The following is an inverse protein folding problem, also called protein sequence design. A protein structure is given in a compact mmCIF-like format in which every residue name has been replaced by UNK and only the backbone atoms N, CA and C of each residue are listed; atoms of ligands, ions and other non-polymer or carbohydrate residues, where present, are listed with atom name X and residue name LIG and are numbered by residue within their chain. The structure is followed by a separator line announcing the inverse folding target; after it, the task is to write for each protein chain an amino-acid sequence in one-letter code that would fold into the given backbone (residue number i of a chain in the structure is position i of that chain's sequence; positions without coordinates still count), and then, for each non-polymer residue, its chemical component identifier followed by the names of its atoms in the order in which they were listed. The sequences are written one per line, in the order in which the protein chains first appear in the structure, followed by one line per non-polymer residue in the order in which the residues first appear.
data_IF_419011884683
#
_entry.id   IF_419011884683
#
_cell.length_a   1.000
_cell.length_b   1.000
_cell.length_c   1.000
_cell.angle_alpha   90.00
_cell.angle_beta   90.00
_cell.angle_gamma   90.00
#
_symmetry.space_group_name_H-M   'P 1'
#
loop_
_entity.id
_entity.type
_entity.pdbx_description
1 polymer ?
#
# COMPACT_ATOMS: atom_id res chain seq x y z
N UNK A 1 -17.66 -4.39 -7.72
CA UNK A 1 -16.53 -4.93 -7.29
C UNK A 1 -16.14 -5.26 -6.52
N UNK A 2 -15.19 -6.31 -6.27
CA UNK A 2 -14.71 -7.39 -5.38
C UNK A 2 -13.75 -7.13 -4.33
N UNK A 3 -13.67 -6.65 -2.95
CA UNK A 3 -12.65 -6.07 -2.11
C UNK A 3 -11.45 -6.30 -2.14
N UNK A 4 -10.43 -6.01 -2.33
CA UNK A 4 -8.82 -6.86 -2.27
C UNK A 4 -8.55 -6.01 -1.04
N UNK A 5 -7.58 -7.36 -0.78
CA UNK A 5 -6.24 -7.36 0.23
C UNK A 5 -5.12 -7.19 -0.51
N UNK A 6 -4.39 -5.77 -0.60
CA UNK A 6 -2.81 -5.52 -1.06
C UNK A 6 -1.95 -5.85 -0.44
N UNK A 7 -0.36 -6.37 -0.72
CA UNK A 7 0.17 -6.59 0.10
C UNK A 7 1.44 -5.89 -0.35
N UNK A 8 1.85 -5.02 -0.06
CA UNK A 8 2.77 -4.36 -0.85
C UNK A 8 4.40 -4.55 -0.59
N UNK A 9 4.86 -4.93 -1.09
CA UNK A 9 6.62 -5.47 -1.09
C UNK A 9 7.73 -5.23 -2.18
N UNK A 10 9.00 -5.62 -1.58
CA UNK A 10 10.20 -6.05 -2.89
C UNK A 10 10.46 -7.31 -2.42
N UNK A 11 11.73 -7.51 -3.34
CA UNK A 11 12.18 -9.02 -2.97
C UNK A 11 12.81 -9.31 -1.99
N UNK A 12 13.30 -8.25 -1.26
CA UNK A 12 13.83 -8.26 0.10
C UNK A 12 13.09 -8.76 1.57
N UNK A 13 11.58 -8.51 1.10
CA UNK A 13 10.36 -8.86 2.02
C UNK A 13 9.77 -10.04 1.43
N UNK A 14 9.86 -10.35 0.73
CA UNK A 14 8.79 -11.05 -0.37
C UNK A 14 8.56 -12.32 0.46
N UNK A 15 9.35 -12.85 1.11
CA UNK A 15 8.83 -14.48 2.23
C UNK A 15 7.96 -13.34 3.36
N UNK A 16 8.32 -12.32 4.08
CA UNK A 16 6.99 -11.62 5.02
C UNK A 16 6.11 -11.39 4.47
N UNK A 17 5.84 -11.22 3.07
CA UNK A 17 4.71 -10.89 2.55
C UNK A 17 3.79 -12.00 1.83
N UNK A 18 4.59 -13.31 1.67
CA UNK A 18 3.87 -14.48 1.41
C UNK A 18 2.73 -14.93 2.61
N UNK A 19 3.58 -14.70 3.52
CA UNK A 19 2.88 -14.72 5.09
C UNK A 19 2.42 -14.84 5.67
N UNK A 20 2.54 -12.74 4.93
CA UNK A 20 1.24 -11.77 5.34
C UNK A 20 -0.25 -12.66 4.67
N UNK A 21 0.38 -12.48 3.60
CA UNK A 21 -1.11 -12.70 2.18
C UNK A 21 -1.34 -14.29 2.55
N UNK A 22 -0.70 -15.14 3.22
CA UNK A 22 -1.08 -16.56 3.92
C UNK A 22 -2.35 -16.23 5.11
N UNK A 23 -1.55 -15.35 6.17
CA UNK A 23 -2.75 -14.95 7.27
C UNK A 23 -4.18 -14.54 6.60
N UNK A 24 -4.20 -13.70 6.00
CA UNK A 24 -4.65 -12.74 5.22
C UNK A 24 -6.36 -14.15 4.83
N UNK A 25 -5.79 -15.09 4.31
CA UNK A 25 -6.53 -15.76 3.84
C UNK A 25 -7.17 -17.06 5.00
N UNK A 26 -6.24 -17.59 5.67
CA UNK A 26 -6.02 -18.87 6.54
C UNK A 26 -6.78 -17.96 7.52
N UNK A 27 -6.97 -16.88 8.01
CA UNK A 27 -7.87 -16.44 9.23
C UNK A 27 -9.12 -15.60 9.08
N UNK A 28 -9.41 -15.66 7.79
CA UNK A 28 -10.77 -15.29 7.41
C UNK A 28 -11.87 -16.46 7.84
N UNK A 29 -13.12 -15.84 8.02
CA UNK A 29 -14.07 -16.80 7.86
C UNK A 29 -14.91 -17.15 6.25
N UNK A 30 -14.44 -15.73 5.54
CA UNK A 30 -15.00 -16.14 4.01
C UNK A 30 -13.84 -15.54 3.09
N UNK A 31 -12.83 -16.62 3.21
CA UNK A 31 -11.47 -16.14 2.30
C UNK A 31 -11.84 -15.89 0.86
N UNK A 32 -13.30 -16.36 0.49
CA UNK A 32 -13.81 -16.05 -0.90
C UNK A 32 -14.69 -14.79 -1.75
N UNK A 33 -14.70 -14.23 -0.13
CA UNK A 33 -15.57 -12.85 -0.37
C UNK A 33 -14.84 -11.24 -0.94
N UNK A 34 -13.11 -11.34 -0.58
CA UNK A 34 -12.37 -10.78 -1.28
C UNK A 34 -11.03 -10.93 -1.43
N UNK A 35 -10.14 -10.91 -2.56
CA UNK A 35 -9.07 -10.96 -2.72
C UNK A 35 -7.59 -10.53 -2.45
N UNK A 36 -6.83 -11.48 -2.40
CA UNK A 36 -5.76 -11.06 -1.81
C UNK A 36 -4.37 -11.09 -2.58
N UNK A 37 -3.60 -9.97 -3.04
CA UNK A 37 -2.72 -9.56 -4.29
C UNK A 37 -1.52 -8.56 -3.68
N UNK A 38 -0.29 -9.45 -3.87
CA UNK A 38 1.08 -8.39 -4.03
C UNK A 38 1.03 -7.92 -4.78
N UNK A 39 1.70 -6.57 -4.43
CA UNK A 39 2.19 -5.38 -5.11
C UNK A 39 3.53 -5.28 -5.36
N UNK A 40 3.98 -5.96 -6.07
CA UNK A 40 5.77 -5.93 -5.87
C UNK A 40 6.86 -4.83 -6.69
N UNK A 41 7.30 -4.29 -6.24
CA UNK A 41 8.29 -3.62 -6.67
C UNK A 41 8.77 -3.50 -8.07
N UNK A 42 9.40 -4.63 -8.18
CA UNK A 42 9.91 -5.07 -9.63
C UNK A 42 8.52 -4.74 -11.24
N UNK A 43 7.50 -5.15 -10.37
CA UNK A 43 6.55 -4.86 -11.77
C UNK A 43 6.19 -3.56 -12.13
N UNK A 44 6.70 -2.50 -10.97
CA UNK A 44 6.42 -0.59 -11.42
C UNK A 44 7.67 -0.62 -11.46
N UNK A 45 8.61 -0.93 -12.12
CA UNK A 45 10.11 -0.17 -12.44
C UNK A 45 9.76 0.59 -13.90
N UNK A 46 8.75 0.85 -14.69
CA UNK A 46 8.44 2.15 -15.03
C UNK A 46 8.44 2.97 -14.66
N UNK A 47 7.56 3.32 -13.27
CA UNK A 47 7.18 4.53 -12.21
C UNK A 47 8.84 4.47 -11.81
N UNK A 48 9.27 3.84 -11.20
CA UNK A 48 10.19 3.65 -9.87
C UNK A 48 12.06 3.77 -10.53
N UNK A 49 11.98 3.23 -11.65
CA UNK A 49 12.89 2.79 -12.19
C UNK A 49 13.92 3.93 -12.44
N UNK A 50 13.44 4.82 -13.27
CA UNK A 50 14.18 6.42 -13.30
C UNK A 50 14.52 7.23 -12.97
N UNK A 51 14.24 6.30 -11.18
CA UNK A 51 14.55 7.43 -10.20
C UNK A 51 16.22 7.28 -8.88
N UNK A 52 16.33 5.75 -9.98
CA UNK A 52 17.77 5.44 -9.24
C UNK A 52 18.86 6.21 -8.91
N UNK A 53 19.49 6.34 -8.04
CA UNK A 53 20.47 7.18 -7.57
C UNK A 53 20.25 8.92 -7.63
N UNK A 54 19.43 8.96 -7.61
CA UNK A 54 18.55 10.73 -7.86
C UNK A 54 18.25 10.87 -6.09
N UNK A 55 18.34 12.37 -6.04
CA UNK A 55 18.11 12.59 -4.85
C UNK A 55 16.32 13.16 -4.63
N UNK A 56 15.85 12.98 -2.99
CA UNK A 56 14.58 13.22 -3.22
C UNK A 56 14.44 13.84 -1.75
N UNK A 57 13.47 14.76 -1.10
CA UNK A 57 13.31 15.02 0.00
C UNK A 57 12.36 14.25 0.84
N UNK A 58 13.11 13.92 2.13
CA UNK A 58 11.98 13.03 3.00
C UNK A 58 12.49 13.79 4.19
N UNK A 59 11.08 14.00 5.03
CA UNK A 59 11.44 14.56 6.23
C UNK A 59 12.81 16.06 5.99
N UNK A 60 12.43 16.70 5.49
CA UNK A 60 13.13 18.00 5.19
C UNK A 60 14.58 17.82 5.65
N UNK A 61 14.99 16.43 5.13
CA UNK A 61 16.52 15.90 4.64
C UNK A 61 16.78 15.13 2.96
N UNK A 62 17.47 15.52 2.19
CA UNK A 62 18.10 15.04 1.41
C UNK A 62 18.44 13.11 1.20
N UNK A 63 17.53 12.45 0.60
CA UNK A 63 17.55 10.82 0.84
C UNK A 63 18.13 10.47 -0.88
N UNK A 64 19.18 9.76 -0.77
CA UNK A 64 19.30 9.08 -2.07
C UNK A 64 18.64 7.85 -2.21
N UNK A 65 17.66 7.64 -3.57
CA UNK A 65 16.79 6.75 -4.30
C UNK A 65 17.53 5.93 -4.41
N UNK A 66 17.55 4.37 -3.71
CA UNK A 66 17.60 3.21 -4.48
C UNK A 66 16.82 2.31 -4.42
N UNK A 67 16.63 1.76 -5.41
CA UNK A 67 15.80 0.34 -6.06
C UNK A 67 15.62 -1.17 -4.73
N UNK A 68 16.85 -0.84 -4.73
CA UNK A 68 17.62 -2.06 -3.47
C UNK A 68 17.31 -1.42 -2.35
N UNK A 69 16.69 -0.77 -1.68
CA UNK A 69 16.64 -0.22 0.05
C UNK A 69 15.54 -1.10 0.07
N UNK A 70 15.63 -1.31 1.92
CA UNK A 70 14.95 -2.48 2.41
C UNK A 70 13.53 -1.99 2.33
N UNK A 71 12.92 -0.71 2.17
CA UNK A 71 12.09 -0.09 1.67
C UNK A 71 11.63 0.66 0.66
N UNK A 72 12.61 0.79 -0.60
CA UNK A 72 11.82 0.96 -1.46
C UNK A 72 10.30 0.58 -2.11
N UNK A 73 10.09 -0.21 -1.79
CA UNK A 73 8.43 -1.05 -1.84
C UNK A 73 7.46 0.63 -1.04
N UNK A 74 7.61 1.07 -0.37
CA UNK A 74 6.82 2.26 0.35
C UNK A 74 6.10 2.98 -0.08
N UNK A 75 6.83 3.58 -1.88
CA UNK A 75 5.27 3.98 -2.04
C UNK A 75 4.42 3.61 -2.41
N UNK A 76 4.31 2.14 -3.07
CA UNK A 76 3.49 1.03 -3.31
C UNK A 76 2.09 1.18 -2.65
N UNK A 77 2.34 2.01 -1.71
CA UNK A 77 0.71 1.27 -0.55
C UNK A 77 -0.10 2.51 -1.29
N UNK A 78 0.56 3.52 -2.02
CA UNK A 78 -0.71 3.98 -2.90
C UNK A 78 -1.49 3.92 -4.05
N UNK A 79 -0.74 2.79 -4.68
CA UNK A 79 -0.97 2.29 -6.01
C UNK A 79 -2.93 1.13 -6.09
N UNK A 80 -3.59 1.16 -4.51
CA UNK A 80 -4.62 0.19 -4.85
C UNK A 80 -6.07 1.34 -5.21
N UNK A 81 -6.14 1.98 -5.58
CA UNK A 81 -6.81 2.81 -5.86
C UNK A 81 -6.78 2.74 -7.67
N UNK A 82 -5.64 3.02 -7.90
CA UNK A 82 -5.30 2.89 -9.51
C UNK A 82 -5.51 1.15 -9.99
N UNK A 83 -5.27 0.35 -9.08
CA UNK A 83 -5.04 -1.02 -9.35
C UNK A 83 -6.57 -1.69 -9.16
N UNK A 84 -7.39 -0.66 -8.66
CA UNK A 84 -9.24 -0.88 -8.50
C UNK A 84 -9.76 -0.09 -9.51
N UNK A 85 -9.00 0.40 -10.45
CA UNK A 85 -9.62 1.13 -11.40
C UNK A 85 -10.60 2.28 -10.81
N UNK A 86 -10.08 2.79 -9.53
CA UNK A 86 -10.89 4.00 -8.68
C UNK A 86 -12.67 3.25 -8.27
N UNK A 87 -12.56 1.67 -7.95
CA UNK A 87 -14.16 0.91 -7.64
C UNK A 87 -13.40 0.11 -6.68
N UNK A 88 -14.56 0.43 -5.42
CA UNK A 88 -14.87 -0.82 -4.41
C UNK A 88 -13.81 -0.06 -3.33
N UNK A 89 -13.06 -1.19 -2.51
CA UNK A 89 -12.39 -0.73 -1.59
C UNK A 89 -11.32 -2.18 -1.49
N UNK A 90 -10.42 -1.35 -0.92
CA UNK A 90 -9.31 -2.40 -0.43
C UNK A 90 -8.91 -1.67 0.93
N UNK A 91 -7.91 -3.20 1.41
CA UNK A 91 -7.04 -2.96 2.63
C UNK A 91 -5.60 -3.01 1.83
N UNK A 92 -4.66 -1.90 2.87
CA UNK A 92 -3.08 -2.38 1.98
C UNK A 92 -2.59 -2.57 3.16
N UNK A 93 -1.54 -3.25 2.98
CA UNK A 93 -0.71 -3.63 4.66
C UNK A 93 0.71 -3.87 4.19
N UNK A 94 1.41 -3.11 5.27
CA UNK A 94 3.22 -3.75 5.64
C UNK A 94 3.47 -5.26 5.19
N UNK A 95 4.74 -5.54 4.34
CA UNK A 95 5.08 -7.01 4.19
C UNK A 95 5.13 -7.52 5.42
N UNK A 96 5.45 -7.15 6.50
CA UNK A 96 5.40 -7.77 8.15
C UNK A 96 4.51 -7.90 8.87
N UNK A 97 3.34 -7.50 8.75
CA UNK A 97 1.74 -7.11 8.80
C UNK A 97 0.68 -8.74 8.84
N UNK A 98 0.93 -9.32 10.05
CA UNK A 98 0.03 -10.83 9.79
C UNK A 98 -1.24 -10.80 10.22
N UNK A 99 -2.60 -10.88 9.50
CA UNK A 99 -3.63 -10.89 10.47
C UNK A 99 -3.98 -12.66 11.25
N UNK A 100 -4.09 -11.85 12.50
CA UNK A 100 -4.71 -12.77 13.55
C UNK A 100 -5.93 -12.91 13.94
N UNK A 101 -6.65 -12.29 12.69
CA UNK A 101 -8.36 -12.74 13.06
C UNK A 101 -8.26 -12.39 11.26
N UNK A 102 -9.92 -12.07 11.11
CA UNK A 102 -11.13 -12.14 9.79
C UNK A 102 -10.84 -10.24 9.35
N UNK A 103 -9.91 -10.42 8.28
CA UNK A 103 -10.06 -9.42 7.46
C UNK A 103 -11.16 -8.59 7.09
N UNK A 104 -11.75 -9.69 6.62
CA UNK A 104 -13.15 -8.81 6.00
C UNK A 104 -13.84 -8.29 7.11
N UNK A 105 -13.48 -8.25 8.23
CA UNK A 105 -14.39 -7.03 9.59
C UNK A 105 -13.63 -5.72 9.05
N UNK A 106 -12.43 -5.53 8.87
CA UNK A 106 -12.19 -4.32 8.22
C UNK A 106 -12.61 -4.14 6.55
N UNK A 107 -12.59 -5.03 5.64
CA UNK A 107 -13.40 -4.78 4.45
C UNK A 107 -14.43 -4.00 4.56
N UNK A 108 -15.71 -4.71 5.34
CA UNK A 108 -16.57 -4.33 5.73
C UNK A 108 -17.10 -3.30 6.81
N UNK A 109 -15.78 -2.50 7.23
CA UNK A 109 -15.93 -1.42 8.08
C UNK A 109 -16.36 -0.42 7.89
N UNK A 110 -17.40 0.32 8.62
CA UNK A 110 -17.79 1.41 8.83
C UNK A 110 -17.10 2.47 8.28
N UNK A 111 -16.73 3.36 7.55
CA UNK A 111 -15.92 4.45 6.86
C UNK A 111 -16.41 5.49 7.53
N UNK A 112 -17.52 6.58 7.59
CA UNK A 112 -18.12 7.15 8.35
C UNK A 112 -17.69 8.20 6.88
N UNK A 113 -17.75 8.38 6.32
CA UNK A 113 -17.53 9.17 5.19
C UNK A 113 -16.42 9.69 4.77
N UNK A 114 -14.96 8.97 5.23
CA UNK A 114 -13.78 8.98 5.23
C UNK A 114 -13.34 7.69 3.99
N UNK A 115 -12.57 8.66 3.26
CA UNK A 115 -12.01 8.09 2.20
C UNK A 115 -10.83 6.76 2.94
N UNK A 116 -10.40 6.85 3.54
CA UNK A 116 -9.06 6.35 3.94
C UNK A 116 -9.35 6.12 5.58
N UNK A 117 -9.39 4.74 6.54
CA UNK A 117 -9.17 4.43 7.64
C UNK A 117 -8.20 4.17 8.30
N UNK A 118 -7.45 4.37 9.69
CA UNK A 118 -6.07 4.12 9.68
C UNK A 118 -6.33 3.85 11.40
N UNK A 119 -4.94 3.40 11.78
CA UNK A 119 -4.59 3.07 13.31
C UNK A 119 -3.43 4.75 13.45
N UNK A 120 -3.90 5.35 14.46
CA UNK A 120 -3.14 6.40 15.14
C UNK A 120 -2.19 5.78 16.18
N UNK A 121 -0.84 5.96 16.11
CA UNK A 121 0.47 5.54 16.80
C UNK A 121 0.94 6.75 16.82
N UNK A 122 1.61 6.79 18.18
CA UNK A 122 2.44 7.84 18.78
C UNK A 122 2.20 9.53 18.60
N UNK A 123 0.79 9.87 17.92
CA UNK A 123 0.23 11.17 17.43
C UNK A 123 0.23 11.19 16.62
N UNK A 124 0.56 10.35 15.36
CA UNK A 124 -0.17 10.69 13.88
C UNK A 124 -0.67 9.17 13.28
N UNK A 125 -1.47 9.67 12.46
CA UNK A 125 -2.29 8.39 11.47
C UNK A 125 -0.80 6.99 11.07
N UNK A 126 -0.90 5.86 11.08
CA UNK A 126 0.37 5.11 10.80
C UNK A 126 -0.20 4.53 9.59
N UNK A 127 0.46 4.62 8.24
CA UNK A 127 0.04 4.10 7.38
C UNK A 127 0.44 2.47 6.67
N UNK A 128 0.99 1.42 8.03
CA UNK A 128 1.09 0.32 7.84
C UNK A 128 -0.28 -0.87 7.62
N UNK A 129 -1.31 -0.26 7.86
CA UNK A 129 -2.67 -0.88 7.50
C UNK A 129 -3.42 0.40 7.27
N UNK A 130 -4.00 0.38 6.37
CA UNK A 130 -5.10 1.11 5.45
C UNK A 130 -6.13 0.54 5.29
N UNK A 131 -7.48 1.11 5.46
CA UNK A 131 -8.54 0.50 4.67
C UNK A 131 -9.19 1.92 3.53
N UNK A 132 -9.54 1.48 2.68
CA UNK A 132 -9.31 2.74 1.60
C UNK A 132 -11.09 1.98 0.65
N UNK A 133 -11.31 3.65 0.57
CA UNK A 133 -12.75 3.80 -0.48
C UNK A 133 -11.90 4.15 -1.65
N UNK A 134 -11.64 3.24 -2.73
CA UNK A 134 -10.43 3.10 -3.74
C UNK A 134 -11.66 4.40 -4.65
N UNK A 135 -12.81 4.82 -4.79
CA UNK A 135 -13.35 5.50 -5.58
C UNK A 135 -13.58 7.16 -5.12
N UNK A 136 -12.84 7.39 -3.59
CA UNK A 136 -12.53 8.72 -3.02
C UNK A 136 -11.30 9.23 -3.16
N UNK A 137 -10.43 8.36 -3.72
CA UNK A 137 -8.86 8.65 -3.71
C UNK A 137 -8.61 8.29 -5.74
N UNK A 138 -9.49 9.25 -6.47
CA UNK A 138 -8.99 9.75 -7.48
C UNK A 138 -7.92 10.22 -7.61
N UNK A 139 -7.80 11.41 -6.96
CA UNK A 139 -6.62 12.41 -6.74
C UNK A 139 -5.46 11.82 -6.63
N UNK A 140 -5.14 10.17 -6.08
CA UNK A 140 -4.09 9.71 -6.30
C UNK A 140 -3.45 9.12 -7.44
N UNK A 141 -2.34 9.47 -8.30
CA UNK A 141 -1.94 9.36 -9.48
C UNK A 141 -0.38 9.16 -8.85
N UNK A 142 -0.30 7.91 -8.45
CA UNK A 142 1.05 7.38 -8.39
C UNK A 142 2.33 7.82 -9.20
N UNK A 143 2.27 7.66 -9.96
CA UNK A 143 3.69 8.62 -11.26
C UNK A 143 3.51 9.61 -11.23
N UNK A 144 2.28 10.32 -11.32
CA UNK A 144 2.56 12.00 -10.87
C UNK A 144 3.02 12.61 -9.25
N UNK A 145 2.37 12.09 -8.52
CA UNK A 145 3.07 12.07 -7.30
C UNK A 145 4.26 11.36 -6.89
N UNK A 146 4.69 10.74 -7.37
CA UNK A 146 6.22 10.10 -7.46
C UNK A 146 7.28 10.59 -8.28
N UNK A 147 6.71 11.60 -9.15
CA UNK A 147 7.34 12.11 -9.78
C UNK A 147 7.84 13.53 -9.55
N UNK A 148 7.20 14.30 -8.61
CA UNK A 148 6.34 15.63 -7.95
C UNK A 148 7.50 15.80 -6.60
N UNK A 149 7.78 13.69 -6.04
CA UNK A 149 8.62 14.49 -5.26
C UNK A 149 10.12 14.66 -5.50
N UNK A 150 10.92 14.02 -6.69
CA UNK A 150 11.92 14.47 -7.03
C UNK A 150 12.19 15.50 -7.74
N UNK A 151 10.82 16.50 -8.36
CA UNK A 151 11.20 17.74 -8.65
C UNK A 151 10.81 18.83 -7.21
N UNK A 152 10.57 17.85 -6.19
CA UNK A 152 10.33 18.98 -5.13
C UNK A 152 8.72 19.72 -4.85
N UNK A 153 8.22 19.04 -5.25
CA UNK A 153 6.96 20.14 -5.49
C UNK A 153 6.28 19.95 -3.81
N UNK A 154 5.20 20.49 -3.64
CA UNK A 154 4.42 20.22 -2.59
C UNK A 154 2.58 19.66 -2.55
#
# INVERSE_FOLDING_TARGET
MKPKVFIHTNHKQYVGALVSAHSMRRNSRRPDTFDVELIELKDHMDIFGKYEGRDYLRDGVSRTWLNDDLQSFTPLRFMPPELMNYEGRAVVVDPDVFAVGDVGELLDRDMQGKSVCCCYRAGHPASSVMLMDCAKLENWKVSEDFDALFRRER
#
